data_IF_310833836453
#
_entry.id   IF_310833836453
#
_cell.length_a   1.000
_cell.length_b   1.000
_cell.length_c   1.000
_cell.angle_alpha   90.00
_cell.angle_beta   90.00
_cell.angle_gamma   90.00
#
_symmetry.space_group_name_H-M   'P 1'
#
loop_
_entity.id
_entity.type
_entity.pdbx_description
1 polymer ?
#
# COMPACT_ATOMS: atom_id res chain seq x y z
N UNK A 1 8.85 5.42 -11.91
CA UNK A 1 8.56 4.57 -10.69
C UNK A 1 9.02 5.60 -9.67
N UNK A 2 7.75 5.65 -8.79
CA UNK A 2 7.97 6.90 -7.34
C UNK A 2 8.77 5.58 -6.25
N UNK A 3 9.77 6.28 -5.72
CA UNK A 3 10.12 6.01 -4.53
C UNK A 3 9.28 6.05 -3.44
N UNK A 4 9.01 5.43 -2.64
CA UNK A 4 8.08 5.67 -1.44
C UNK A 4 8.36 5.08 -0.09
N UNK A 5 8.51 6.43 0.79
CA UNK A 5 8.99 6.07 2.02
C UNK A 5 8.06 5.81 3.18
N UNK A 6 8.34 4.65 4.06
CA UNK A 6 6.96 4.61 4.92
C UNK A 6 8.43 4.39 6.04
N UNK A 7 7.37 4.28 7.34
CA UNK A 7 7.46 3.38 8.78
C UNK A 7 7.00 1.95 8.59
N UNK A 8 7.50 1.54 9.60
CA UNK A 8 6.92 0.32 9.69
C UNK A 8 5.34 -0.17 10.18
N UNK A 9 4.74 0.98 10.79
CA UNK A 9 3.25 0.94 11.20
C UNK A 9 2.41 1.22 10.12
N UNK A 10 3.21 2.36 8.92
CA UNK A 10 2.43 2.66 7.95
C UNK A 10 2.63 1.69 6.76
N UNK A 11 3.96 0.54 6.81
CA UNK A 11 4.06 -0.36 5.82
C UNK A 11 2.56 -1.17 6.09
N UNK A 12 2.52 -1.76 7.53
CA UNK A 12 1.54 -3.17 8.31
C UNK A 12 0.21 -2.42 7.98
N UNK A 13 -0.30 -0.89 7.91
CA UNK A 13 -1.64 -0.47 7.35
C UNK A 13 -1.68 -0.60 6.30
N UNK A 14 -1.00 -0.30 5.13
CA UNK A 14 -0.91 -0.68 3.86
C UNK A 14 -1.12 -2.18 3.16
N UNK A 15 -0.15 -2.88 3.99
CA UNK A 15 -0.15 -4.48 3.70
C UNK A 15 -1.71 -4.91 4.14
N UNK A 16 -2.21 -4.07 4.95
CA UNK A 16 -3.78 -4.54 5.71
C UNK A 16 -4.45 -4.14 4.55
N UNK A 17 -4.85 -3.19 4.56
CA UNK A 17 -5.29 -2.23 3.16
C UNK A 17 -5.54 -3.23 1.75
N UNK A 18 -4.48 -3.33 1.60
CA UNK A 18 -4.33 -4.17 0.07
C UNK A 18 -5.11 -5.28 0.31
N UNK A 19 -5.08 -6.08 1.29
CA UNK A 19 -5.35 -7.34 1.78
C UNK A 19 -6.72 -7.27 1.69
N UNK A 20 -7.57 -5.84 2.58
CA UNK A 20 -9.24 -5.90 2.37
C UNK A 20 -9.33 -5.82 0.90
N UNK A 21 -8.64 -4.66 0.57
CA UNK A 21 -9.18 -4.01 -0.97
C UNK A 21 -9.16 -5.44 -2.18
N UNK A 22 -8.25 -6.46 -1.82
CA UNK A 22 -8.08 -7.51 -2.88
C UNK A 22 -9.28 -8.43 -2.54
N UNK A 23 -9.60 -8.57 -1.12
CA UNK A 23 -10.64 -9.71 -0.91
C UNK A 23 -12.11 -9.31 -1.12
N UNK A 24 -12.25 -7.52 -1.31
CA UNK A 24 -13.50 -7.28 -1.73
C UNK A 24 -13.53 -6.91 -3.25
N UNK A 25 -12.59 -6.89 -3.89
CA UNK A 25 -12.27 -6.90 -5.08
C UNK A 25 -11.94 -8.14 -5.83
N UNK A 26 -12.35 -8.93 -6.24
CA UNK A 26 -12.39 -10.55 -6.66
C UNK A 26 -12.13 -10.15 -7.97
N UNK A 27 -11.66 -8.92 -8.70
CA UNK A 27 -11.07 -9.00 -10.10
C UNK A 27 -9.79 -9.19 -10.23
N UNK A 28 -9.72 -10.09 -11.35
CA UNK A 28 -7.89 -10.51 -11.78
C UNK A 28 -7.04 -9.89 -11.41
N UNK A 29 -6.90 -8.44 -12.30
CA UNK A 29 -6.03 -7.12 -12.26
C UNK A 29 -5.80 -6.93 -11.23
N UNK A 30 -6.74 -6.97 -10.05
CA UNK A 30 -6.54 -5.90 -8.25
C UNK A 30 -5.55 -7.23 -7.57
N UNK A 31 -5.48 -8.49 -8.11
CA UNK A 31 -4.79 -9.56 -7.51
C UNK A 31 -3.51 -9.51 -8.08
N UNK A 32 -3.41 -9.57 -9.23
CA UNK A 32 -2.14 -9.42 -9.72
C UNK A 32 -1.48 -7.96 -9.15
N UNK A 33 -2.10 -7.07 -9.26
CA UNK A 33 -1.01 -5.67 -9.29
C UNK A 33 -1.08 -5.25 -7.43
N UNK A 34 -2.35 -5.76 -6.52
CA UNK A 34 -2.16 -5.89 -5.43
C UNK A 34 -1.05 -7.14 -4.39
N UNK A 35 -0.88 -8.37 -5.47
CA UNK A 35 0.43 -8.49 -5.44
C UNK A 35 1.79 -8.62 -5.39
N UNK A 36 1.68 -7.38 -6.52
CA UNK A 36 3.19 -6.52 -6.96
C UNK A 36 3.21 -6.00 -5.61
N UNK A 37 2.36 -5.35 -5.08
CA UNK A 37 2.32 -4.18 -3.84
C UNK A 37 3.04 -4.72 -2.50
N UNK A 38 2.01 -5.85 -2.63
CA UNK A 38 2.53 -6.81 -1.12
C UNK A 38 4.13 -7.27 -1.18
N UNK A 39 4.59 -7.55 -2.18
CA UNK A 39 6.01 -8.27 -2.46
C UNK A 39 6.58 -7.17 -2.47
N UNK A 40 6.13 -5.87 -2.83
CA UNK A 40 7.33 -5.09 -2.80
C UNK A 40 7.49 -4.41 -1.13
N UNK A 41 5.99 -4.15 -0.96
CA UNK A 41 6.30 -3.84 0.50
C UNK A 41 6.83 -4.35 1.69
N UNK A 42 7.03 -5.77 1.08
CA UNK A 42 7.88 -7.11 2.36
C UNK A 42 8.94 -7.57 2.34
N UNK A 43 9.42 -6.76 0.82
CA UNK A 43 10.84 -6.21 0.55
C UNK A 43 11.91 -6.03 1.62
N UNK A 44 11.73 -6.09 2.74
CA UNK A 44 12.51 -6.07 3.71
C UNK A 44 14.09 -6.32 3.46
N UNK A 45 14.92 -5.23 2.98
CA UNK A 45 16.20 -5.35 3.13
C UNK A 45 16.59 -4.98 5.12
N UNK A 46 17.56 -5.60 5.82
CA UNK A 46 17.65 -5.62 7.14
C UNK A 46 18.30 -4.91 7.56
N UNK A 47 17.11 -3.20 7.45
CA UNK A 47 18.23 -2.19 7.66
C UNK A 47 17.53 -1.53 8.45
N UNK A 48 17.73 -0.98 9.93
CA UNK A 48 16.78 0.06 10.45
C UNK A 48 16.87 1.45 9.95
N UNK A 49 15.64 1.46 9.50
CA UNK A 49 14.76 2.49 8.43
C UNK A 49 13.93 2.50 8.13
N UNK A 50 13.40 3.83 7.76
CA UNK A 50 12.43 3.63 6.41
C UNK A 50 12.21 2.80 5.69
N UNK A 51 11.17 2.08 5.09
CA UNK A 51 11.03 1.33 4.28
C UNK A 51 10.91 2.16 2.78
N UNK A 52 11.88 1.93 2.19
CA UNK A 52 12.05 2.62 0.98
C UNK A 52 11.60 1.24 -0.23
N UNK A 53 10.44 1.48 -1.28
CA UNK A 53 9.62 1.12 -1.72
C UNK A 53 9.65 1.62 -3.26
N UNK A 54 10.53 0.99 -4.11
CA UNK A 54 10.26 1.23 -5.92
C UNK A 54 8.97 0.60 -6.26
N UNK A 55 7.67 1.18 -6.79
CA UNK A 55 6.34 0.30 -7.12
C UNK A 55 6.41 1.31 -8.77
N UNK A 56 5.76 0.55 -9.95
CA UNK A 56 4.87 1.22 -10.92
C UNK A 56 3.92 1.96 -10.30
N UNK A 57 3.38 3.02 -10.89
CA UNK A 57 2.84 3.69 -11.14
C UNK A 57 1.16 3.16 -10.77
N UNK A 58 0.59 1.71 -11.43
CA UNK A 58 -0.66 1.48 -11.33
C UNK A 58 -0.60 0.97 -9.52
N UNK A 59 0.70 0.21 -9.14
CA UNK A 59 0.41 -0.79 -7.99
C UNK A 59 0.71 1.00 -6.59
N UNK A 60 0.67 2.05 -7.02
CA UNK A 60 0.38 3.05 -6.59
C UNK A 60 -1.00 3.46 -6.19
N UNK A 61 -1.52 3.23 -7.62
CA UNK A 61 -3.12 3.72 -7.51
C UNK A 61 -4.30 2.71 -6.73
N UNK A 62 -3.37 1.52 -7.16
CA UNK A 62 -4.00 0.52 -6.27
C UNK A 62 -3.90 0.51 -4.40
N UNK A 63 -2.76 0.86 -3.80
CA UNK A 63 -2.22 1.36 -2.37
C UNK A 63 -3.14 2.06 -2.26
N UNK A 64 -3.21 3.78 -3.09
CA UNK A 64 -4.38 4.82 -2.67
C UNK A 64 -5.90 4.45 -2.68
N UNK A 65 -6.40 3.47 -3.53
CA UNK A 65 -7.50 2.93 -3.69
C UNK A 65 -7.70 2.27 -2.69
N UNK A 66 -6.80 1.56 -2.13
CA UNK A 66 -7.00 0.16 -0.98
C UNK A 66 -6.94 1.17 0.54
N UNK A 67 -6.22 2.21 0.38
CA UNK A 67 -5.84 2.94 1.49
C UNK A 67 -7.36 3.74 1.84
N UNK A 68 -7.81 4.40 0.58
CA UNK A 68 -9.38 5.35 0.56
C UNK A 68 -10.60 4.59 1.35
N UNK A 69 -10.22 2.77 0.57
CA UNK A 69 -11.60 1.98 0.99
C UNK A 69 -11.51 1.66 2.22
N UNK A 70 -10.39 1.16 2.95
CA UNK A 70 -9.33 1.27 4.25
C UNK A 70 -9.90 2.40 5.18
N UNK A 71 -9.77 3.29 4.96
CA UNK A 71 -9.92 4.73 5.86
C UNK A 71 -11.71 5.11 5.72
N UNK A 72 -12.15 4.95 5.15
CA UNK A 72 -13.60 4.62 5.03
C UNK A 72 -14.15 3.76 6.12
N UNK A 73 -13.68 2.97 6.04
CA UNK A 73 -14.27 1.69 7.15
C UNK A 73 -13.46 1.51 8.76
N UNK A 74 -12.55 2.19 8.78
CA UNK A 74 -11.62 2.59 10.13
C UNK A 74 -11.74 3.65 10.54
N UNK A 75 -12.00 3.78 11.75
CA UNK A 75 -11.75 5.34 12.42
C UNK A 75 -10.11 5.37 12.90
N UNK A 76 -9.69 5.91 11.93
CA UNK A 76 -8.10 6.11 12.35
C UNK A 76 -7.78 7.76 11.01
N UNK A 77 -7.07 8.23 11.31
CA UNK A 77 -5.89 9.41 10.68
C UNK A 77 -5.24 8.89 9.59
N UNK A 78 -5.81 8.18 8.60
CA UNK A 78 -4.71 7.71 7.63
C UNK A 78 -4.88 8.88 6.02
N UNK A 79 -4.98 10.66 6.16
CA UNK A 79 -4.39 11.65 5.58
C UNK A 79 -3.19 11.42 5.48
N UNK A 80 -1.99 11.42 6.40
CA UNK A 80 -0.19 11.24 6.23
C UNK A 80 0.06 10.29 5.02
N UNK A 81 -0.83 9.46 5.45
CA UNK A 81 -0.31 7.92 4.77
C UNK A 81 -0.62 8.10 2.87
N UNK A 82 -1.95 8.52 3.22
CA UNK A 82 -2.27 8.81 1.49
C UNK A 82 -2.08 10.21 1.15
N UNK A 83 -1.53 11.05 1.57
CA UNK A 83 -0.59 12.42 0.94
C UNK A 83 0.99 11.49 0.44
N UNK A 84 1.38 10.73 0.84
CA UNK A 84 2.92 9.85 0.83
C UNK A 84 2.41 9.44 -1.11
N UNK A 85 1.53 9.12 -0.81
CA UNK A 85 1.40 8.06 -2.12
C UNK A 85 0.83 9.17 -3.79
N UNK A 86 1.44 9.58 -4.39
CA UNK A 86 1.48 10.19 -5.82
C UNK A 86 0.44 9.48 -6.44
N UNK A 87 -0.16 10.97 -6.83
CA UNK A 87 -1.41 11.16 -8.16
C UNK A 87 -1.26 10.45 -9.10
#
# INVERSE_FOLDING_TARGET
>A
MPMLEFNRAEQQTLLEAIRRYMTSNQSPPVFLIGNQAITALNQRRRTPGPIRVQVPTATVTLMRAALTDYSRHHEGDFEPLLAKLPS
#
